data_IF_250320744282
#
_entry.id   IF_250320744282
#
_cell.length_a   1.000
_cell.length_b   1.000
_cell.length_c   1.000
_cell.angle_alpha   90.00
_cell.angle_beta   90.00
_cell.angle_gamma   90.00
#
_symmetry.space_group_name_H-M   'P 1'
#
loop_
_entity.id
_entity.type
_entity.pdbx_description
1 polymer ?
#
# COMPACT_ATOMS: atom_id res chain seq x y z
N UNK A 1 48.51 38.97 -24.18
CA UNK A 1 49.96 39.41 -23.78
C UNK A 1 50.31 37.80 -22.81
N UNK A 2 50.90 36.95 -23.25
CA UNK A 2 52.15 36.34 -22.87
C UNK A 2 52.27 36.24 -21.21
N UNK A 3 52.75 35.20 -20.46
CA UNK A 3 53.31 33.79 -20.90
C UNK A 3 53.44 32.49 -20.02
N UNK A 4 52.82 31.40 -20.01
CA UNK A 4 53.93 30.51 -19.56
C UNK A 4 55.29 30.33 -18.93
N UNK A 5 55.20 29.39 -18.08
CA UNK A 5 56.08 28.77 -17.68
C UNK A 5 55.87 27.87 -16.57
N UNK A 6 55.50 26.52 -16.73
CA UNK A 6 56.43 25.01 -16.99
C UNK A 6 57.66 24.58 -15.78
N UNK A 7 57.46 23.60 -15.60
CA UNK A 7 58.68 23.04 -14.79
C UNK A 7 59.11 22.67 -13.22
N UNK A 8 59.67 21.97 -12.73
CA UNK A 8 59.91 20.52 -13.16
C UNK A 8 60.19 19.70 -11.41
N UNK A 9 59.89 18.34 -11.85
CA UNK A 9 60.60 17.19 -11.54
C UNK A 9 61.99 17.35 -10.58
N UNK A 10 61.33 16.48 -9.41
CA UNK A 10 62.89 15.72 -8.36
C UNK A 10 62.31 14.41 -7.68
N UNK A 11 62.52 13.35 -8.51
CA UNK A 11 62.38 11.82 -7.60
C UNK A 11 64.23 11.85 -6.71
N UNK A 12 63.37 11.40 -5.79
CA UNK A 12 64.59 10.36 -5.26
C UNK A 12 64.34 9.74 -4.80
N UNK A 13 64.35 8.34 -5.14
CA UNK A 13 64.62 6.99 -4.32
C UNK A 13 65.81 6.79 -3.30
N UNK A 14 65.54 6.39 -2.09
CA UNK A 14 66.89 5.99 -0.97
C UNK A 14 65.87 4.89 -0.54
N UNK A 15 67.07 3.92 -1.03
CA UNK A 15 67.09 2.44 -0.21
C UNK A 15 68.25 2.25 0.55
N UNK A 16 67.71 2.04 1.60
CA UNK A 16 68.40 1.28 3.11
C UNK A 16 68.21 0.49 3.80
N UNK A 17 68.69 -1.48 3.26
CA UNK A 17 68.51 -2.40 4.12
C UNK A 17 69.48 -2.15 5.21
N UNK A 18 69.01 -2.79 6.35
CA UNK A 18 69.70 -3.53 7.28
C UNK A 18 68.71 -3.81 8.42
N UNK A 19 68.85 -5.04 8.48
CA UNK A 19 68.65 -6.30 9.64
C UNK A 19 69.09 -5.91 11.07
N UNK A 20 67.83 -6.89 11.35
CA UNK A 20 67.93 -7.60 12.77
C UNK A 20 68.05 -7.59 14.00
N UNK A 21 66.81 -7.91 14.73
CA UNK A 21 66.25 -7.91 16.62
C UNK A 21 65.34 -7.90 16.88
N UNK A 22 64.75 -9.41 17.01
CA UNK A 22 63.33 -9.77 17.86
C UNK A 22 62.90 -9.20 19.07
N UNK A 23 62.07 -9.02 18.75
CA UNK A 23 61.02 -8.50 20.48
C UNK A 23 59.22 -8.76 19.68
N UNK A 24 58.58 -9.71 20.51
CA UNK A 24 57.65 -10.06 20.21
C UNK A 24 56.67 -8.78 20.70
N UNK A 25 55.99 -8.17 20.31
CA UNK A 25 54.90 -7.38 20.14
C UNK A 25 53.31 -8.25 19.90
N UNK A 26 52.45 -7.26 21.55
CA UNK A 26 51.42 -8.15 21.51
C UNK A 26 50.14 -7.75 20.56
N UNK A 27 49.79 -9.04 20.25
CA UNK A 27 48.72 -8.35 19.02
C UNK A 27 47.67 -7.48 18.99
N UNK A 28 47.81 -6.50 18.95
CA UNK A 28 46.64 -5.57 18.03
C UNK A 28 45.82 -6.16 17.62
N UNK A 29 44.44 -6.67 18.47
CA UNK A 29 42.94 -6.72 17.82
C UNK A 29 42.11 -5.80 17.39
N UNK A 30 42.51 -5.81 16.09
CA UNK A 30 41.79 -5.02 14.70
C UNK A 30 40.22 -4.59 15.65
N UNK A 31 39.53 -3.97 15.55
CA UNK A 31 38.39 -3.78 15.24
C UNK A 31 37.28 -4.24 14.05
N UNK A 32 36.25 -4.53 14.54
CA UNK A 32 35.80 -5.01 12.89
C UNK A 32 35.80 -3.41 11.83
N UNK A 33 36.73 -3.66 11.17
CA UNK A 33 36.20 -2.98 9.73
C UNK A 33 34.62 -3.03 9.17
N UNK A 34 33.88 -1.88 9.58
CA UNK A 34 32.64 -1.51 9.09
C UNK A 34 32.46 -1.36 7.77
N UNK A 35 32.27 -2.40 7.31
CA UNK A 35 31.61 -2.43 5.88
C UNK A 35 31.10 -0.90 5.34
N UNK A 36 31.53 -0.49 3.99
CA UNK A 36 31.24 0.68 3.66
C UNK A 36 29.89 0.30 3.35
N UNK A 37 28.83 1.09 3.93
CA UNK A 37 27.30 1.22 3.14
C UNK A 37 27.55 1.16 1.54
N UNK A 38 26.91 0.08 1.54
CA UNK A 38 26.69 0.48 -0.38
C UNK A 38 25.67 1.72 -0.52
N UNK A 39 26.67 2.55 -1.98
CA UNK A 39 25.51 3.50 -2.43
C UNK A 39 24.45 2.98 -2.90
N UNK A 40 23.27 3.95 -2.57
CA UNK A 40 21.95 3.35 -3.29
C UNK A 40 22.16 3.34 -4.64
N UNK A 41 21.46 2.12 -5.19
CA UNK A 41 21.82 2.09 -6.60
C UNK A 41 20.71 2.98 -7.87
N UNK A 42 21.77 3.28 -8.38
CA UNK A 42 21.11 4.28 -9.61
C UNK A 42 19.40 4.39 -9.45
N UNK A 43 18.58 3.36 -9.53
CA UNK A 43 17.38 3.01 -10.14
C UNK A 43 16.79 2.71 -8.61
N UNK A 44 17.13 2.93 -7.01
CA UNK A 44 16.38 2.79 -5.89
C UNK A 44 15.53 3.41 -5.71
N UNK A 45 13.87 3.42 -5.66
CA UNK A 45 13.08 3.88 -5.38
C UNK A 45 12.85 4.84 -3.98
N UNK A 46 13.36 3.82 -3.05
CA UNK A 46 13.30 4.29 -1.30
C UNK A 46 14.35 5.53 -1.35
N UNK A 47 15.86 5.43 -2.50
CA UNK A 47 16.68 7.05 -2.29
C UNK A 47 16.17 7.80 -3.28
N UNK A 48 15.02 7.60 -4.07
CA UNK A 48 13.77 8.25 -5.24
C UNK A 48 13.08 9.49 -4.15
N UNK A 49 12.40 8.70 -3.45
CA UNK A 49 11.35 8.94 -2.21
C UNK A 49 12.27 9.83 -1.11
N UNK A 50 13.47 9.31 -0.71
CA UNK A 50 13.85 10.28 0.28
C UNK A 50 14.29 11.25 -0.17
N UNK A 51 15.14 11.10 -1.26
CA UNK A 51 15.73 12.47 -2.20
C UNK A 51 14.86 13.45 -2.22
N UNK A 52 13.71 13.47 -2.58
CA UNK A 52 12.14 14.19 -3.14
C UNK A 52 12.22 14.40 -1.52
N UNK A 53 11.87 13.87 -0.54
CA UNK A 53 10.98 14.29 0.60
C UNK A 53 9.83 14.44 0.84
N UNK A 54 9.34 13.59 0.09
CA UNK A 54 7.61 13.06 0.27
C UNK A 54 7.80 11.61 -0.66
N UNK A 55 6.89 10.56 0.31
CA UNK A 55 6.14 9.80 0.06
C UNK A 55 4.43 10.31 -0.58
N UNK A 56 4.47 9.62 -2.16
CA UNK A 56 3.13 9.65 -2.62
C UNK A 56 2.52 8.57 -2.67
N UNK A 57 1.59 8.79 -1.89
CA UNK A 57 0.36 7.66 -1.99
C UNK A 57 -1.35 7.89 -2.44
N UNK A 58 -1.21 6.62 -3.74
CA UNK A 58 -2.37 6.73 -4.31
C UNK A 58 -3.59 5.93 -3.55
N UNK A 59 -4.76 6.56 -3.29
CA UNK A 59 -6.38 6.32 -2.53
C UNK A 59 -7.53 6.40 -3.17
N UNK A 60 -8.21 5.82 -2.87
CA UNK A 60 -9.81 6.24 -2.81
C UNK A 60 -10.31 6.31 -1.76
N UNK A 61 -11.69 7.05 -1.51
CA UNK A 61 -12.23 7.46 -0.54
C UNK A 61 -12.82 5.94 -0.12
N UNK A 62 -12.18 5.34 1.00
CA UNK A 62 -12.59 4.02 1.33
C UNK A 62 -12.56 3.73 3.10
N UNK A 63 -13.67 3.96 3.25
CA UNK A 63 -13.56 4.17 4.75
C UNK A 63 -13.73 2.37 5.43
N UNK A 64 -13.32 2.19 6.32
CA UNK A 64 -12.36 2.28 7.50
C UNK A 64 -10.69 2.54 7.11
N UNK A 65 -10.24 2.88 5.58
CA UNK A 65 -9.22 2.29 5.67
C UNK A 65 -8.57 3.22 5.09
N UNK A 66 -9.21 4.35 4.47
CA UNK A 66 -9.00 5.73 3.69
C UNK A 66 -10.09 6.74 3.62
N UNK A 67 -10.02 7.55 4.27
CA UNK A 67 -11.47 8.68 4.56
C UNK A 67 -11.22 10.09 4.54
N UNK A 68 -12.14 10.62 4.60
CA UNK A 68 -12.05 12.51 4.56
C UNK A 68 -12.61 12.30 6.05
N UNK A 69 -12.47 13.12 7.35
CA UNK A 69 -12.66 13.98 8.41
C UNK A 69 -13.81 14.50 7.98
N UNK A 70 -13.89 15.30 8.98
CA UNK A 70 -14.84 16.87 9.39
C UNK A 70 -14.47 17.87 8.58
N UNK A 71 -12.93 17.77 8.62
CA UNK A 71 -11.54 18.94 8.29
C UNK A 71 -11.47 18.78 7.01
N UNK A 72 -11.81 17.68 6.28
CA UNK A 72 -11.16 17.70 5.22
C UNK A 72 -9.71 16.66 4.93
N UNK A 73 -9.20 16.14 6.09
CA UNK A 73 -8.39 15.52 6.12
C UNK A 73 -8.23 14.46 5.97
N UNK A 74 -7.41 13.23 5.33
CA UNK A 74 -7.45 12.24 5.41
C UNK A 74 -6.55 11.39 6.21
N UNK A 75 -7.75 10.54 6.98
CA UNK A 75 -7.56 9.10 7.92
C UNK A 75 -8.01 8.32 7.80
N UNK A 76 -7.60 6.84 8.40
CA UNK A 76 -8.21 5.53 8.40
C UNK A 76 -6.92 5.13 9.04
N UNK A 77 -7.06 3.76 8.55
CA UNK A 77 -6.00 2.67 9.29
C UNK A 77 -5.02 2.52 7.88
N UNK A 78 -5.26 2.09 7.18
CA UNK A 78 -4.17 2.55 5.93
C UNK A 78 -3.49 3.99 5.75
N UNK A 79 -4.40 4.93 5.79
CA UNK A 79 -3.90 6.82 6.00
C UNK A 79 -2.90 6.71 7.45
N UNK A 80 -3.04 6.23 8.28
CA UNK A 80 -2.27 6.70 9.38
C UNK A 80 -1.33 5.68 9.58
N UNK A 81 -1.28 4.23 9.38
CA UNK A 81 0.12 3.36 8.50
C UNK A 81 0.94 3.77 7.53
N UNK A 82 0.35 4.42 6.59
CA UNK A 82 1.26 5.22 5.77
C UNK A 82 2.01 6.37 6.25
N UNK A 83 1.35 7.29 6.99
CA UNK A 83 1.73 8.06 7.71
C UNK A 83 2.90 7.77 8.81
N UNK A 84 3.24 6.50 9.12
CA UNK A 84 4.04 5.93 10.42
C UNK A 84 5.12 5.52 9.18
N UNK A 85 4.58 5.16 8.40
CA UNK A 85 5.73 4.20 7.28
C UNK A 85 6.31 5.48 6.46
N UNK A 86 6.23 6.72 6.10
CA UNK A 86 6.96 7.69 5.44
C UNK A 86 7.80 8.33 6.81
N UNK A 87 7.21 8.06 7.80
CA UNK A 87 7.89 9.25 8.98
C UNK A 87 9.13 8.35 9.29
N UNK A 88 9.12 6.42 9.25
CA UNK A 88 10.15 5.81 9.38
C UNK A 88 10.84 5.99 8.20
N UNK A 89 10.74 6.63 7.05
CA UNK A 89 11.54 6.53 5.98
C UNK A 89 12.31 8.34 6.10
N UNK A 90 11.69 9.29 7.16
CA UNK A 90 12.25 10.40 6.67
C UNK A 90 11.61 11.25 6.22
N UNK A 91 10.49 11.35 5.71
CA UNK A 91 9.99 12.13 4.69
C UNK A 91 8.23 12.20 4.90
N UNK A 92 8.05 13.03 4.44
CA UNK A 92 6.33 13.36 4.79
C UNK A 92 5.70 12.78 3.88
N UNK A 93 4.33 12.49 4.56
CA UNK A 93 3.39 11.62 3.22
C UNK A 93 2.59 12.66 2.83
N UNK A 94 2.07 12.33 1.30
CA UNK A 94 1.04 13.06 0.21
C UNK A 94 -0.05 12.06 0.00
N UNK A 95 -1.36 12.27 0.10
CA UNK A 95 -2.14 11.59 -0.38
C UNK A 95 -2.91 12.34 -2.01
N UNK A 96 -2.76 11.80 -3.31
CA UNK A 96 -3.62 11.60 -4.44
C UNK A 96 -4.75 10.48 -4.44
N UNK A 97 -5.71 11.43 -4.84
CA UNK A 97 -6.81 10.74 -4.53
C UNK A 97 -6.67 10.33 -6.43
N UNK A 98 -7.22 8.73 -6.64
CA UNK A 98 -6.95 8.31 -7.93
C UNK A 98 -8.16 7.95 -8.53
N UNK A 99 -8.37 7.26 -9.39
CA UNK A 99 -9.38 6.46 -10.25
C UNK A 99 -8.76 5.13 -10.28
N UNK A 100 -9.65 4.45 -9.51
CA UNK A 100 -8.82 3.07 -8.83
C UNK A 100 -8.30 2.30 -10.35
N UNK A 101 -9.18 2.19 -11.50
CA UNK A 101 -8.60 1.84 -12.40
C UNK A 101 -7.60 2.08 -13.16
N UNK A 102 -6.97 3.05 -12.62
CA UNK A 102 -5.35 3.77 -13.25
C UNK A 102 -4.57 3.56 -12.36
N UNK A 103 -4.41 3.10 -11.17
CA UNK A 103 -3.71 2.63 -9.81
C UNK A 103 -2.33 2.18 -10.74
N UNK A 104 -2.24 1.13 -11.65
CA UNK A 104 -1.26 0.46 -12.26
C UNK A 104 -0.08 1.41 -12.99
N UNK A 105 -1.28 2.31 -13.71
CA UNK A 105 -0.71 3.21 -14.77
C UNK A 105 0.49 4.19 -14.42
N UNK A 106 -0.39 5.19 -12.75
CA UNK A 106 0.13 6.25 -11.96
C UNK A 106 0.90 5.46 -11.31
N UNK A 107 1.07 4.42 -10.73
CA UNK A 107 2.36 4.07 -9.87
C UNK A 107 3.30 3.86 -10.88
N UNK A 108 3.36 3.53 -12.27
CA UNK A 108 4.88 3.22 -12.98
C UNK A 108 5.09 4.77 -14.02
N UNK A 109 3.91 5.58 -13.99
CA UNK A 109 4.04 6.65 -14.60
C UNK A 109 5.14 7.81 -13.47
N UNK A 110 5.11 7.49 -11.76
CA UNK A 110 5.64 8.18 -10.47
C UNK A 110 4.85 9.15 -10.78
N UNK A 111 3.29 8.74 -10.99
CA UNK A 111 2.89 10.36 -10.61
C UNK A 111 2.58 10.10 -8.70
N UNK A 112 2.41 8.34 -8.58
CA UNK A 112 2.28 7.97 -6.83
C UNK A 112 3.42 7.28 -6.80
N UNK A 113 3.99 6.95 -5.58
CA UNK A 113 4.75 5.68 -4.67
C UNK A 113 4.86 4.58 -4.43
N UNK A 114 3.08 4.66 -3.91
CA UNK A 114 2.64 3.31 -3.44
C UNK A 114 1.37 3.74 -3.91
N UNK A 115 0.38 2.44 -3.94
CA UNK A 115 -0.73 2.43 -4.27
C UNK A 115 -1.04 1.50 -3.00
N UNK A 116 -1.69 2.10 -1.86
CA UNK A 116 -2.45 1.66 -0.54
C UNK A 116 -3.82 2.36 -0.14
N UNK A 117 -4.82 1.16 -0.25
CA UNK A 117 -6.07 1.95 -0.05
C UNK A 117 -6.84 0.20 0.02
N UNK A 118 -6.20 -0.62 1.26
CA UNK A 118 -7.57 -1.88 1.27
C UNK A 118 -7.50 -2.42 -0.23
N UNK A 119 -5.84 -2.54 -1.28
CA UNK A 119 -5.55 -3.17 -2.09
C UNK A 119 -5.51 -4.34 -2.13
N UNK A 120 -6.53 -5.65 -2.80
CA UNK A 120 -6.56 -6.79 -2.72
C UNK A 120 -5.70 -7.33 -3.78
N UNK A 121 -4.76 -8.37 -3.30
CA UNK A 121 -3.40 -9.10 -3.84
C UNK A 121 -4.29 -9.68 -5.03
N UNK A 122 -4.71 -9.33 -6.15
CA UNK A 122 -5.24 -10.18 -7.42
C UNK A 122 -3.83 -10.45 -8.35
N UNK A 123 -4.34 -11.56 -8.86
CA UNK A 123 -3.34 -12.10 -10.11
C UNK A 123 -2.71 -10.96 -10.40
N UNK A 124 -3.64 -10.28 -10.80
CA UNK A 124 -2.96 -8.84 -12.20
C UNK A 124 -2.09 -8.10 -11.24
N UNK A 125 -2.66 -7.61 -9.74
CA UNK A 125 -2.28 -6.91 -8.84
C UNK A 125 -0.70 -7.56 -8.73
N UNK A 126 -0.62 -8.66 -8.02
CA UNK A 126 1.01 -9.14 -8.10
C UNK A 126 1.96 -9.45 -9.48
N UNK A 127 1.12 -9.55 -10.27
CA UNK A 127 2.01 -9.52 -11.83
C UNK A 127 2.40 -8.26 -12.32
N UNK A 128 1.71 -7.14 -11.68
CA UNK A 128 1.92 -6.02 -12.38
C UNK A 128 2.74 -4.83 -11.37
N UNK A 129 2.79 -4.88 -10.23
CA UNK A 129 3.43 -4.50 -8.98
C UNK A 129 4.45 -5.00 -8.07
N UNK A 130 5.21 -4.76 -7.41
CA UNK A 130 5.86 -5.64 -6.24
C UNK A 130 4.82 -5.21 -4.99
N UNK A 131 4.37 -6.00 -4.78
CA UNK A 131 3.70 -6.23 -3.57
C UNK A 131 4.08 -6.47 -2.28
N UNK A 132 3.61 -5.76 -1.45
CA UNK A 132 4.48 -6.22 0.58
C UNK A 132 3.81 -7.82 0.56
N UNK A 133 3.75 -8.04 1.82
CA UNK A 133 2.98 -8.93 2.75
C UNK A 133 1.70 -8.93 2.60
N UNK A 134 1.00 -9.82 2.73
CA UNK A 134 -0.69 -9.20 3.29
C UNK A 134 0.16 -8.84 4.65
N UNK A 135 -1.36 -7.38 4.62
CA UNK A 135 -1.44 -7.03 6.03
C UNK A 135 -2.64 -7.23 6.72
N UNK A 136 -3.78 -7.45 6.08
CA UNK A 136 -4.62 -7.62 6.42
C UNK A 136 -6.11 -8.48 5.83
N UNK A 137 -6.88 -9.66 6.21
CA UNK A 137 -7.98 -10.18 5.79
C UNK A 137 -9.36 -9.35 5.05
N UNK A 138 -9.59 -9.75 4.43
CA UNK A 138 -10.72 -9.30 3.63
C UNK A 138 -11.90 -10.13 2.82
N UNK A 139 -13.28 -9.87 2.48
CA UNK A 139 -13.80 -10.25 1.62
C UNK A 139 -14.52 -9.32 0.57
N UNK A 140 -14.99 -9.84 -0.75
CA UNK A 140 -16.35 -9.16 -1.55
C UNK A 140 -17.37 -9.36 -1.26
N UNK A 141 -18.24 -8.85 -0.60
CA UNK A 141 -19.62 -8.74 -0.16
C UNK A 141 -20.54 -8.08 -1.09
N UNK A 142 -21.44 -8.73 -1.44
CA UNK A 142 -22.53 -8.42 -2.30
C UNK A 142 -23.84 -7.68 -1.07
N UNK A 143 -23.75 -6.24 -1.84
CA UNK A 143 -24.72 -5.30 -0.78
C UNK A 143 -26.21 -5.37 -1.52
N UNK A 144 -27.38 -5.23 -0.99
CA UNK A 144 -28.79 -4.85 -1.30
C UNK A 144 -29.66 -4.06 -0.28
N UNK A 145 -30.51 -3.34 -0.76
CA UNK A 145 -31.57 -3.15 0.10
C UNK A 145 -31.96 -4.49 1.04
N UNK A 146 -31.96 -3.58 2.63
CA UNK A 146 -32.46 -4.84 3.63
C UNK A 146 -33.89 -5.45 3.61
N UNK A 147 -34.59 -5.07 2.62
CA UNK A 147 -36.23 -5.51 2.98
C UNK A 147 -36.75 -6.53 1.43
N UNK A 148 -35.24 -6.27 0.86
CA UNK A 148 -35.44 -7.85 -0.36
C UNK A 148 -34.09 -8.57 0.09
N UNK A 149 -33.13 -8.89 1.33
CA UNK A 149 -32.16 -9.23 1.18
C UNK A 149 -32.32 -10.61 1.39
N UNK A 150 -33.66 -11.78 2.27
CA UNK A 150 -33.98 -12.58 2.03
C UNK A 150 -34.06 -13.45 0.76
N UNK A 151 -34.23 -12.93 -0.60
CA UNK A 151 -34.17 -13.10 -1.80
C UNK A 151 -33.25 -13.61 -2.02
N UNK A 152 -31.78 -13.01 -1.95
CA UNK A 152 -30.04 -12.96 -2.22
C UNK A 152 -29.91 -13.67 -1.32
N UNK A 153 -29.68 -14.89 -0.59
CA UNK A 153 -28.68 -15.34 -0.04
C UNK A 153 -27.65 -16.26 -0.40
N UNK A 154 -27.85 -16.52 -1.57
CA UNK A 154 -27.03 -17.35 -2.67
C UNK A 154 -26.64 -16.72 -4.32
N UNK A 155 -25.29 -17.43 -4.30
CA UNK A 155 -24.82 -16.70 -5.90
C UNK A 155 -25.91 -17.03 -7.07
N UNK A 156 -26.42 -18.36 -6.97
CA UNK A 156 -27.17 -18.19 -7.65
C UNK A 156 -28.69 -17.64 -7.74
N UNK A 157 -28.87 -17.05 -6.52
CA UNK A 157 -29.93 -15.49 -6.53
C UNK A 157 -29.88 -14.24 -7.32
N UNK A 158 -28.52 -14.03 -7.80
CA UNK A 158 -28.01 -12.84 -7.78
C UNK A 158 -28.10 -12.42 -9.56
N UNK A 159 -28.79 -13.43 -10.15
CA UNK A 159 -28.48 -13.66 -11.63
C UNK A 159 -29.63 -12.58 -12.42
N UNK A 160 -30.31 -12.05 -11.55
CA UNK A 160 -31.46 -11.03 -11.59
C UNK A 160 -31.07 -9.55 -11.90
N UNK A 161 -29.83 -9.40 -10.71
CA UNK A 161 -30.05 -8.22 -10.38
C UNK A 161 -28.75 -7.60 -11.01
N UNK A 162 -29.47 -5.59 -11.14
CA UNK A 162 -28.02 -5.16 -12.08
C UNK A 162 -27.13 -4.78 -11.34
N UNK A 163 -25.47 -4.79 -10.85
CA UNK A 163 -24.63 -4.30 -10.26
C UNK A 163 -24.35 -3.13 -10.04
N UNK A 164 -23.78 -2.27 -9.39
CA UNK A 164 -23.05 -1.50 -9.58
C UNK A 164 -21.84 -1.76 -8.77
N UNK A 165 -20.31 -1.81 -9.67
CA UNK A 165 -19.08 -1.69 -8.74
C UNK A 165 -18.21 -0.95 -9.31
N UNK A 166 -17.03 -0.99 -8.37
CA UNK A 166 -15.93 -0.18 -8.72
C UNK A 166 -14.75 -0.08 -9.96
N UNK A 167 -14.88 0.50 -11.00
CA UNK A 167 -13.98 0.17 -12.08
C UNK A 167 -12.67 -0.36 -11.52
N UNK A 168 -12.22 -1.48 -11.93
CA UNK A 168 -10.39 -1.77 -11.89
C UNK A 168 -10.55 -2.84 -10.05
N UNK A 169 -11.84 -2.75 -9.64
CA UNK A 169 -12.12 -3.11 -8.34
C UNK A 169 -11.80 -5.01 -8.34
N UNK A 170 -11.14 -5.64 -7.45
CA UNK A 170 -11.48 -6.89 -6.55
C UNK A 170 -13.15 -7.08 -7.24
N UNK A 171 -13.96 -6.53 -6.70
CA UNK A 171 -15.44 -6.20 -6.78
C UNK A 171 -16.39 -6.64 -7.99
N UNK A 172 -15.55 -5.78 -9.21
CA UNK A 172 -15.48 -5.96 -10.67
C UNK A 172 -15.57 -7.09 -11.31
N UNK A 173 -13.89 -7.39 -11.07
CA UNK A 173 -13.60 -8.88 -11.12
C UNK A 173 -14.44 -9.84 -11.02
N UNK A 174 -15.03 -10.46 -9.79
CA UNK A 174 -15.71 -11.13 -8.85
C UNK A 174 -17.35 -11.47 -9.87
N UNK A 175 -17.50 -10.03 -10.16
CA UNK A 175 -18.97 -10.07 -10.90
C UNK A 175 -19.13 -9.96 -12.45
N UNK A 176 -17.96 -9.98 -13.04
CA UNK A 176 -17.98 -10.43 -14.39
C UNK A 176 -17.24 -12.44 -14.30
N UNK A 177 -16.23 -12.67 -13.38
CA UNK A 177 -16.26 -14.15 -13.39
C UNK A 177 -17.70 -15.12 -13.18
N UNK A 178 -18.57 -14.11 -12.21
CA UNK A 178 -19.98 -14.34 -12.14
C UNK A 178 -20.68 -14.80 -13.64
N UNK A 179 -20.36 -13.29 -14.13
CA UNK A 179 -21.36 -13.29 -15.29
C UNK A 179 -22.72 -12.20 -15.63
N UNK A 180 -22.31 -12.04 -14.11
CA UNK A 180 -23.70 -10.91 -13.80
C UNK A 180 -23.91 -9.67 -13.99
N UNK A 181 -24.82 -8.64 -14.77
CA UNK A 181 -24.94 -7.33 -15.17
C UNK A 181 -24.57 -6.39 -14.47
N UNK A 182 -23.79 -5.60 -14.51
CA UNK A 182 -23.49 -4.20 -14.04
C UNK A 182 -22.85 -3.10 -14.94
N UNK A 183 -22.88 -2.08 -13.74
CA UNK A 183 -22.55 -0.89 -14.36
C UNK A 183 -20.68 -0.43 -13.28
N UNK A 184 -20.14 -0.14 -14.30
CA UNK A 184 -18.51 0.54 -13.58
C UNK A 184 -19.02 1.79 -12.82
N UNK A 185 -18.30 1.87 -11.73
CA UNK A 185 -18.54 3.37 -10.99
C UNK A 185 -17.33 3.84 -10.68
N UNK A 186 -17.21 4.89 -9.96
CA UNK A 186 -15.83 5.79 -9.59
C UNK A 186 -15.31 5.02 -8.40
N UNK A 187 -15.92 5.17 -7.58
CA UNK A 187 -15.68 4.59 -5.96
C UNK A 187 -16.68 3.44 -5.68
N UNK A 188 -16.30 2.62 -4.50
CA UNK A 188 -17.23 2.01 -3.64
C UNK A 188 -18.55 2.56 -3.18
N UNK A 189 -18.19 3.61 -2.54
CA UNK A 189 -18.82 4.85 -2.05
C UNK A 189 -19.55 5.07 -3.16
N UNK A 190 -19.55 5.30 -4.36
CA UNK A 190 -20.30 5.61 -5.53
C UNK A 190 -21.43 4.50 -5.62
N UNK A 191 -20.63 2.83 -5.40
CA UNK A 191 -21.86 1.65 -6.05
C UNK A 191 -22.89 1.61 -4.66
N UNK A 192 -22.31 1.38 -3.07
CA UNK A 192 -23.41 2.21 -2.10
C UNK A 192 -24.53 2.93 -2.47
N UNK A 193 -24.08 4.72 -2.92
CA UNK A 193 -25.06 5.26 -3.02
C UNK A 193 -25.82 5.09 -4.51
N UNK A 194 -25.52 4.12 -5.25
CA UNK A 194 -26.23 3.70 -6.15
C UNK A 194 -28.10 3.02 -6.01
N UNK A 195 -27.21 1.87 -4.72
CA UNK A 195 -28.28 1.40 -4.19
C UNK A 195 -29.00 1.98 -3.42
N UNK A 196 -28.29 3.13 -2.57
CA UNK A 196 -29.42 3.59 -1.84
C UNK A 196 -30.13 3.94 -2.72
N UNK A 197 -29.95 4.53 -3.76
CA UNK A 197 -30.91 5.66 -3.98
C UNK A 197 -31.86 4.46 -5.32
N UNK A 198 -31.20 3.80 -5.47
CA UNK A 198 -32.20 2.80 -6.00
C UNK A 198 -32.11 2.57 -7.57
N UNK A 199 -30.66 2.99 -8.17
CA UNK A 199 -30.64 3.20 -9.68
C UNK A 199 -29.20 1.83 -9.62
N UNK A 200 -29.31 1.05 -8.93
CA UNK A 200 -28.61 -0.06 -9.08
C UNK A 200 -29.40 -1.20 -7.95
N UNK A 201 -29.54 -2.32 -8.67
CA UNK A 201 -30.40 -3.39 -7.61
C UNK A 201 -29.27 -4.00 -6.06
N UNK A 202 -28.03 -3.87 -6.68
CA UNK A 202 -26.77 -4.22 -5.46
C UNK A 202 -25.94 -3.88 -6.38
N UNK A 203 -24.69 -3.69 -4.96
CA UNK A 203 -23.16 -3.40 -5.31
C UNK A 203 -21.96 -4.77 -4.50
N UNK A 204 -21.14 -4.91 -5.13
CA UNK A 204 -20.53 -5.89 -4.64
C UNK A 204 -19.28 -4.80 -4.07
N UNK A 205 -18.84 -4.49 -2.78
CA UNK A 205 -17.82 -3.47 -2.20
C UNK A 205 -16.98 -4.53 -1.35
N UNK A 206 -16.08 -4.25 -0.34
CA UNK A 206 -15.01 -5.06 0.33
C UNK A 206 -15.61 -4.75 1.83
N UNK A 207 -15.78 -5.94 2.35
CA UNK A 207 -16.63 -6.70 3.66
C UNK A 207 -16.02 -5.36 4.81
N UNK A 208 -14.85 -4.61 4.91
CA UNK A 208 -14.55 -3.94 5.59
C UNK A 208 -15.28 -2.87 5.12
N UNK A 209 -15.69 -2.06 4.19
CA UNK A 209 -16.13 -1.11 4.36
C UNK A 209 -17.84 -1.42 4.34
N UNK A 210 -18.30 -2.65 3.74
CA UNK A 210 -19.45 -2.45 4.28
C UNK A 210 -19.88 -2.60 6.00
N UNK A 211 -18.96 -3.06 6.46
CA UNK A 211 -18.89 -3.40 7.90
C UNK A 211 -18.72 -1.76 8.77
N UNK A 212 -18.06 -0.67 7.62
CA UNK A 212 -18.09 0.50 8.21
C UNK A 212 -19.41 1.56 8.30
N UNK A 213 -20.26 1.19 7.06
CA UNK A 213 -20.61 2.06 6.48
C UNK A 213 -22.53 1.97 6.24
N UNK A 214 -22.41 0.31 6.20
CA UNK A 214 -23.63 -0.61 6.56
C UNK A 214 -24.23 -0.36 8.15
N UNK A 215 -25.56 -0.26 8.04
CA UNK A 215 -26.14 -0.70 9.51
C UNK A 215 -26.37 0.21 10.20
N UNK A 216 -27.30 0.28 11.40
CA UNK A 216 -27.91 0.78 12.31
C UNK A 216 -26.98 2.36 13.07
N UNK A 217 -26.90 3.30 12.35
CA UNK A 217 -26.47 4.64 12.98
C UNK A 217 -24.68 4.69 12.27
N UNK A 218 -25.18 3.84 11.05
CA UNK A 218 -24.57 4.35 9.67
C UNK A 218 -25.30 5.57 8.35
N UNK A 219 -24.31 5.17 7.60
CA UNK A 219 -24.38 6.22 6.38
C UNK A 219 -25.71 5.27 5.65
N UNK A 220 -25.80 4.32 5.82
CA UNK A 220 -26.65 3.03 4.90
C UNK A 220 -27.56 2.08 6.13
N UNK A 221 -28.47 2.85 6.50
CA UNK A 221 -29.04 1.84 7.65
C UNK A 221 -30.14 1.15 6.87
N UNK A 222 -30.66 1.50 5.65
CA UNK A 222 -31.53 0.84 5.01
C UNK A 222 -31.09 -0.52 4.22
N UNK A 223 -29.33 -0.29 3.88
CA UNK A 223 -28.73 -1.90 3.00
C UNK A 223 -28.08 -2.44 4.43
N UNK A 224 -27.85 -3.79 3.39
CA UNK A 224 -27.29 -5.37 4.09
C UNK A 224 -26.36 -5.90 3.11
N UNK A 225 -25.40 -6.72 4.03
CA UNK A 225 -24.98 -7.44 2.78
C UNK A 225 -25.34 -8.65 3.21
N UNK A 226 -25.54 -9.61 1.77
CA UNK A 226 -25.92 -11.03 1.79
C UNK A 226 -24.82 -12.14 2.08
N UNK A 227 -24.36 -12.04 -0.10
CA UNK A 227 -23.35 -13.12 -0.05
C UNK A 227 -21.89 -12.85 -0.18
N UNK A 228 -20.86 -13.44 0.47
CA UNK A 228 -19.88 -13.42 0.52
C UNK A 228 -19.14 -13.94 -0.77
N UNK A 229 -18.49 -13.10 -1.73
CA UNK A 229 -17.67 -13.69 -3.43
C UNK A 229 -17.18 -14.64 -3.32
N UNK A 230 -15.70 -13.43 -2.77
CA UNK A 230 -14.34 -13.89 -2.26
C UNK A 230 -14.03 -13.82 -0.78
N UNK A 231 -12.39 -14.53 -0.69
CA UNK A 231 -11.89 -14.07 0.91
C UNK A 231 -10.84 -13.96 0.04
N UNK A 232 -10.05 -13.01 0.56
CA UNK A 232 -9.11 -12.22 0.06
C UNK A 232 -8.15 -11.63 1.05
N UNK A 233 -6.93 -11.04 0.68
CA UNK A 233 -5.60 -10.76 1.61
C UNK A 233 -5.75 -9.02 0.67
N UNK A 234 -5.01 -8.03 1.50
CA UNK A 234 -4.70 -6.76 1.29
C UNK A 234 -3.07 -6.34 1.28
N UNK A 235 -2.75 -5.83 0.55
CA UNK A 235 -0.93 -5.45 0.85
C UNK A 235 -1.28 -4.11 -0.38
N UNK A 236 0.40 -3.74 0.04
CA UNK A 236 0.29 -2.40 -0.53
C UNK A 236 1.57 -2.97 -1.85
N UNK A 237 1.29 -1.62 -2.99
CA UNK A 237 1.84 -1.86 -4.27
C UNK A 237 2.39 -1.12 -4.46
N UNK A 238 3.83 -1.24 -4.80
CA UNK A 238 5.11 -0.42 -5.16
C UNK A 238 5.01 -1.06 -6.81
N UNK A 239 6.31 0.08 -7.46
CA UNK A 239 6.76 -0.32 -8.76
C UNK A 239 7.39 -1.63 -8.62
N UNK A 240 7.22 -2.08 -9.65
CA UNK A 240 7.91 -3.54 -10.08
C UNK A 240 9.34 -3.56 -9.89
N UNK A 241 9.74 -4.25 -9.05
CA UNK A 241 11.44 -4.39 -8.69
C UNK A 241 11.58 -3.56 -7.54
N UNK A 242 10.92 -2.63 -6.88
CA UNK A 242 11.18 -1.44 -6.06
C UNK A 242 11.32 -1.90 -4.55
N UNK A 243 12.16 -1.56 -4.07
CA UNK A 243 13.30 -1.62 -2.81
C UNK A 243 12.19 -0.94 -2.03
N UNK A 244 11.34 -0.43 -1.92
CA UNK A 244 10.50 -0.13 -1.40
C UNK A 244 9.47 -1.06 -0.45
N UNK A 245 9.36 -1.93 -1.22
CA UNK A 245 8.56 -3.42 -1.05
C UNK A 245 9.09 -3.68 0.11
N UNK A 246 11.00 -4.26 0.23
CA UNK A 246 11.34 -4.97 1.35
C UNK A 246 11.23 -3.90 2.61
N UNK A 247 11.14 -2.60 2.23
CA UNK A 247 11.78 -1.59 3.47
C UNK A 247 10.17 -1.63 4.17
N UNK A 248 8.77 -1.60 3.06
CA UNK A 248 7.52 -1.71 4.03
C UNK A 248 7.71 -2.82 4.75
N UNK A 249 7.70 -3.97 4.37
CA UNK A 249 7.63 -5.30 4.79
C UNK A 249 8.62 -5.20 6.19
N UNK A 250 9.62 -4.93 6.53
CA UNK A 250 10.54 -4.87 7.37
C UNK A 250 9.72 -3.59 8.59
N UNK A 251 9.23 -2.80 8.01
CA UNK A 251 8.65 -1.58 9.02
C UNK A 251 7.39 -2.12 9.58
N UNK A 252 6.72 -2.64 8.45
CA UNK A 252 5.37 -3.74 9.35
C UNK A 252 5.49 -4.36 10.17
N UNK A 253 6.95 -5.94 9.93
CA UNK A 253 7.17 -6.27 10.90
C UNK A 253 7.58 -5.68 12.26
N UNK A 254 8.38 -4.58 12.28
CA UNK A 254 9.04 -3.80 13.72
C UNK A 254 7.38 -2.46 13.74
N UNK A 255 6.49 -2.05 13.62
CA UNK A 255 5.58 -2.04 14.17
C UNK A 255 4.57 -2.85 14.64
N UNK A 256 3.96 -3.57 13.60
CA UNK A 256 3.60 -5.00 14.25
C UNK A 256 4.32 -5.25 16.01
N UNK A 257 5.19 -5.76 15.89
CA UNK A 257 6.15 -6.14 16.71
C UNK A 257 5.80 -5.57 18.14
N UNK A 258 5.99 -3.96 18.24
CA UNK A 258 5.77 -2.55 18.68
C UNK A 258 4.27 -2.73 19.17
N UNK A 259 3.42 -2.97 18.73
CA UNK A 259 2.20 -3.17 19.06
C UNK A 259 1.56 -1.86 18.32
N UNK A 260 2.21 -0.92 17.64
CA UNK A 260 1.76 0.61 16.52
C UNK A 260 0.67 0.21 16.02
N UNK A 261 0.74 -1.05 14.81
CA UNK A 261 -0.31 -2.06 13.88
C UNK A 261 -1.84 -2.11 14.79
N UNK A 262 -1.35 -2.90 15.83
CA UNK A 262 -2.75 -3.05 16.48
C UNK A 262 -3.51 -1.60 17.26
N UNK A 263 -2.65 -0.97 17.80
CA UNK A 263 -3.41 0.60 18.25
C UNK A 263 -3.53 1.47 17.26
N UNK A 264 -3.29 1.51 16.20
CA UNK A 264 -3.96 2.15 14.93
C UNK A 264 -5.50 1.09 14.26
N UNK A 265 -5.04 -0.01 14.72
CA UNK A 265 -6.39 -1.17 13.85
C UNK A 265 -7.60 -0.48 14.82
N UNK A 266 -7.05 -0.54 15.85
CA UNK A 266 -8.14 -0.28 17.40
C UNK A 266 -8.93 0.75 16.82
N UNK A 267 -8.53 1.95 16.66
CA UNK A 267 -8.74 2.74 16.02
C UNK A 267 -10.44 2.99 15.45
N UNK A 268 -9.92 2.44 14.06
CA UNK A 268 -11.22 2.20 13.26
C UNK A 268 -11.45 0.99 13.16
N UNK A 269 -11.70 0.21 14.34
CA UNK A 269 -12.64 -0.72 14.59
C UNK A 269 -11.83 -2.10 13.24
N UNK A 270 -11.09 -2.55 12.89
CA UNK A 270 -10.24 -3.44 11.95
C UNK A 270 -9.28 -4.52 12.78
N UNK A 271 -9.25 -4.45 13.91
CA UNK A 271 -8.09 -5.48 14.79
C UNK A 271 -8.02 -6.49 14.24
N UNK A 272 -9.43 -6.89 14.12
CA UNK A 272 -9.58 -8.41 14.06
C UNK A 272 -8.98 -9.30 12.58
N UNK A 273 -9.46 -8.49 11.55
CA UNK A 273 -8.67 -8.16 10.55
C UNK A 273 -7.39 -8.29 9.95
N UNK A 274 -6.91 -7.44 10.55
CA UNK A 274 -5.12 -7.65 10.84
C UNK A 274 -4.30 -8.91 10.93
N UNK A 275 -3.47 -9.19 10.53
CA UNK A 275 -2.56 -10.21 9.72
C UNK A 275 -1.13 -9.89 10.17
N UNK A 276 -0.63 -10.70 11.24
CA UNK A 276 0.57 -10.74 11.03
C UNK A 276 1.77 -11.60 9.92
N UNK A 277 2.62 -11.04 9.30
CA UNK A 277 3.21 -11.54 8.53
C UNK A 277 4.45 -11.34 8.21
#
# INVERSE_FOLDING_TARGET
>A
MKKILALTLALTMVLALCACGGAKAPAATQAPVEAPAEAPAADSDLAYVQGKGTLIVGITDFAPMDYKNDAGEWIGFDADMAVAFAESLGVAVEFIEIDWDNKILELNSKSIDAVWNGMTLTDEVLNSMGCSKPYCNNAQVVVVKADVADQYQTVDSLSSLAFAVEAGSAGEAAVQELGLDFTAVSTQADALMNVAAGTADACVIDLLMAGAMIGEGTSYEQLTYTVSLTEEKYGVGFRSDSDLTAAFDAFYADAFAAGTVKDIATVYGVQESIVAE
#
